data_IF_688904927552
#
_entry.id   IF_688904927552
#
_cell.length_a   1.000
_cell.length_b   1.000
_cell.length_c   1.000
_cell.angle_alpha   90.00
_cell.angle_beta   90.00
_cell.angle_gamma   90.00
#
_symmetry.space_group_name_H-M   'P 1'
#
loop_
_entity.id
_entity.type
_entity.pdbx_description
1 polymer ?
#
# COMPACT_ATOMS: atom_id res chain seq x y z
N UNK A 1 -2.71 -21.63 13.44
CA UNK A 1 -1.31 -21.12 13.65
C UNK A 1 -1.10 -19.69 14.41
N UNK A 2 -0.38 -19.61 15.72
CA UNK A 2 -0.62 -18.53 16.50
C UNK A 2 0.36 -17.14 16.07
N UNK A 3 0.02 -16.67 15.86
CA UNK A 3 0.90 -15.45 15.66
C UNK A 3 2.17 -15.05 16.52
N UNK A 4 3.25 -15.36 16.64
CA UNK A 4 3.83 -15.45 17.79
C UNK A 4 3.96 -13.66 18.39
N UNK A 5 3.72 -13.06 18.88
CA UNK A 5 4.08 -11.41 19.67
C UNK A 5 5.28 -11.69 20.31
N UNK A 6 6.18 -11.31 19.87
CA UNK A 6 7.73 -11.29 20.87
C UNK A 6 7.51 -10.09 21.90
N UNK A 7 7.44 -10.76 22.82
CA UNK A 7 7.28 -9.96 24.13
C UNK A 7 8.70 -9.24 24.33
N UNK A 8 8.70 -8.29 24.03
CA UNK A 8 10.09 -7.02 24.10
C UNK A 8 9.55 -6.48 25.70
N UNK A 9 10.95 -6.21 26.16
CA UNK A 9 10.73 -5.94 27.56
C UNK A 9 10.22 -4.26 27.32
N UNK A 10 9.81 -3.21 28.42
CA UNK A 10 9.96 -2.34 28.37
C UNK A 10 11.03 -1.77 28.36
N UNK A 11 11.20 -0.71 26.99
CA UNK A 11 12.39 0.15 27.12
C UNK A 11 12.27 1.39 27.98
N UNK A 12 13.27 2.00 28.76
CA UNK A 12 13.88 2.87 29.59
C UNK A 12 13.26 3.82 29.03
N UNK A 13 12.69 4.92 29.54
CA UNK A 13 12.08 6.45 29.25
C UNK A 13 13.48 7.25 29.26
N UNK A 14 13.66 7.38 28.12
CA UNK A 14 14.39 8.65 27.68
C UNK A 14 13.84 9.75 27.49
N UNK A 15 13.77 10.57 28.59
CA UNK A 15 13.72 12.07 28.09
C UNK A 15 14.71 13.07 27.24
N UNK A 16 14.72 13.16 26.26
CA UNK A 16 15.29 13.78 25.21
C UNK A 16 14.17 15.13 24.42
N UNK A 17 14.43 16.16 24.65
CA UNK A 17 13.55 16.96 23.27
C UNK A 17 14.06 16.62 22.25
N UNK A 18 13.58 16.25 21.32
CA UNK A 18 13.99 16.21 20.11
C UNK A 18 13.09 16.72 18.84
N UNK A 19 13.85 18.25 18.52
CA UNK A 19 13.75 18.58 17.52
C UNK A 19 13.07 18.04 15.97
N UNK A 20 11.80 18.22 15.72
CA UNK A 20 11.37 17.32 14.87
C UNK A 20 11.60 17.94 13.85
N UNK A 21 13.06 17.39 13.02
CA UNK A 21 13.59 17.25 11.63
C UNK A 21 12.81 15.53 11.04
N UNK A 22 12.41 15.75 10.06
CA UNK A 22 12.16 14.79 8.88
C UNK A 22 13.09 13.64 8.99
N UNK A 23 13.00 12.53 9.34
CA UNK A 23 13.66 11.25 9.19
C UNK A 23 14.30 11.13 8.02
N UNK A 24 15.64 11.59 8.12
CA UNK A 24 16.49 11.05 6.69
C UNK A 24 16.62 9.90 6.22
N UNK A 25 16.80 9.71 4.45
CA UNK A 25 16.33 8.56 4.25
C UNK A 25 17.02 7.34 4.81
N UNK A 26 16.54 6.04 4.54
CA UNK A 26 17.34 4.93 5.48
C UNK A 26 18.54 4.95 3.75
N UNK A 27 19.58 4.70 4.29
CA UNK A 27 20.74 4.55 3.48
C UNK A 27 20.31 3.57 2.44
N UNK A 28 20.52 2.26 3.30
CA UNK A 28 20.58 1.01 2.22
C UNK A 28 19.55 -0.36 2.86
N UNK A 29 19.17 -1.14 2.51
CA UNK A 29 18.25 -2.10 2.50
C UNK A 29 18.21 -2.62 3.71
N UNK A 30 19.26 -2.84 4.54
CA UNK A 30 19.39 -3.28 6.22
C UNK A 30 19.13 -2.31 6.70
N UNK A 31 18.75 -0.67 6.81
CA UNK A 31 18.81 0.36 7.74
C UNK A 31 17.36 0.32 7.28
N UNK A 32 16.70 0.36 6.21
CA UNK A 32 15.47 -0.02 6.26
C UNK A 32 14.49 -1.12 6.78
N UNK A 33 15.34 -2.03 6.93
CA UNK A 33 14.69 -3.55 7.32
C UNK A 33 14.93 -3.34 9.01
N UNK A 34 16.34 -2.54 9.40
CA UNK A 34 16.26 -2.40 10.82
C UNK A 34 14.88 -1.37 11.77
N UNK A 35 14.63 -0.09 11.15
CA UNK A 35 13.90 0.59 11.21
C UNK A 35 12.90 -0.56 11.46
N UNK A 36 12.51 -0.23 10.06
CA UNK A 36 10.71 -1.20 10.38
C UNK A 36 10.66 -2.00 11.09
N UNK A 37 11.69 -3.15 11.51
CA UNK A 37 11.53 -4.48 12.41
C UNK A 37 11.58 -3.57 14.00
N UNK A 38 12.28 -1.92 14.49
CA UNK A 38 12.28 -1.32 15.21
C UNK A 38 11.12 -0.85 15.75
N UNK A 39 9.62 -0.72 14.43
CA UNK A 39 8.51 -0.61 14.86
C UNK A 39 7.21 -1.73 15.22
N UNK A 40 7.94 -3.00 15.16
CA UNK A 40 7.15 -4.14 15.48
C UNK A 40 6.57 -4.47 16.89
N UNK A 41 5.54 -4.42 17.56
CA UNK A 41 4.89 -4.06 18.53
C UNK A 41 4.60 -2.81 19.07
N UNK A 42 5.07 -1.57 18.66
CA UNK A 42 4.90 -0.29 18.74
C UNK A 42 3.88 0.27 18.37
N UNK A 43 3.22 1.32 19.10
CA UNK A 43 1.67 1.73 19.00
C UNK A 43 1.79 2.81 18.22
N UNK A 44 0.77 2.98 17.54
CA UNK A 44 0.50 4.05 16.84
C UNK A 44 0.80 5.48 17.24
N UNK A 45 -0.19 5.77 18.65
CA UNK A 45 0.27 7.02 19.66
C UNK A 45 1.38 7.01 19.93
N UNK A 46 2.51 6.02 19.88
CA UNK A 46 4.12 6.00 20.07
C UNK A 46 4.81 6.86 19.29
N UNK A 47 4.68 6.25 17.74
CA UNK A 47 5.23 6.57 16.90
C UNK A 47 4.70 8.22 16.50
N UNK A 48 3.18 8.29 16.67
CA UNK A 48 2.70 9.62 16.39
C UNK A 48 3.64 10.57 17.16
N UNK A 49 3.67 9.90 18.76
CA UNK A 49 4.31 11.15 19.14
C UNK A 49 6.22 11.69 19.12
N UNK A 50 6.68 10.04 18.87
CA UNK A 50 7.75 10.62 18.34
C UNK A 50 8.55 11.61 16.98
N UNK A 51 7.24 11.50 16.42
CA UNK A 51 6.78 12.40 15.10
C UNK A 51 6.50 13.73 14.75
N UNK A 52 5.78 13.87 16.55
CA UNK A 52 4.51 15.03 16.60
C UNK A 52 3.56 15.43 15.71
N UNK A 53 3.41 13.98 15.46
CA UNK A 53 1.77 13.79 14.71
C UNK A 53 0.56 13.78 15.28
N UNK A 54 -0.20 14.79 15.00
CA UNK A 54 -1.69 13.86 15.74
C UNK A 54 -2.45 12.71 15.28
N UNK A 55 -2.56 12.18 16.28
CA UNK A 55 -3.59 10.80 16.28
C UNK A 55 -5.23 11.11 15.72
N UNK A 56 -5.55 11.10 14.91
CA UNK A 56 -6.89 11.25 14.74
C UNK A 56 -7.88 10.03 15.20
N UNK A 57 -8.90 10.64 15.76
CA UNK A 57 -10.29 10.03 16.32
C UNK A 57 -10.31 9.05 15.49
N UNK A 58 -10.44 8.71 14.26
CA UNK A 58 -11.27 7.76 13.31
C UNK A 58 -10.71 7.80 12.08
N UNK A 59 -10.53 6.88 11.47
CA UNK A 59 -9.52 6.93 9.86
C UNK A 59 -10.68 7.23 8.49
N UNK A 60 -11.58 7.51 8.82
CA UNK A 60 -12.63 7.38 7.90
C UNK A 60 -12.41 8.08 7.24
N UNK A 61 -12.09 9.97 7.85
CA UNK A 61 -11.83 11.02 6.86
C UNK A 61 -9.98 10.99 7.14
N UNK A 62 -9.40 10.30 7.58
CA UNK A 62 -7.82 10.05 7.46
C UNK A 62 -7.25 8.80 7.00
N UNK A 63 -8.12 8.67 5.78
CA UNK A 63 -8.02 7.21 4.94
C UNK A 63 -6.19 6.95 5.27
N UNK A 64 -5.38 7.64 4.91
CA UNK A 64 -4.23 7.84 4.29
C UNK A 64 -2.84 7.89 5.71
N UNK A 65 -3.69 8.42 6.77
CA UNK A 65 -2.46 8.63 7.97
C UNK A 65 -1.26 7.52 8.53
N UNK A 66 -2.37 5.86 8.96
CA UNK A 66 -1.37 5.54 8.66
C UNK A 66 -0.34 5.15 8.06
N UNK A 67 -0.34 4.82 6.53
CA UNK A 67 0.61 4.92 5.66
C UNK A 67 1.77 6.34 5.78
N UNK A 68 1.13 7.44 5.96
CA UNK A 68 2.05 8.64 6.08
C UNK A 68 2.62 8.74 7.05
N UNK A 69 2.34 8.38 8.82
CA UNK A 69 3.03 8.15 9.35
C UNK A 69 4.05 7.20 9.41
N UNK A 70 3.86 5.85 8.98
CA UNK A 70 5.05 5.23 8.93
C UNK A 70 6.13 5.62 7.87
N UNK A 71 5.15 6.23 6.68
CA UNK A 71 6.35 6.77 5.83
C UNK A 71 6.96 8.08 6.53
N UNK A 72 6.65 8.75 7.05
CA UNK A 72 7.66 9.56 8.20
C UNK A 72 8.78 8.88 9.10
N UNK A 73 8.02 7.89 9.71
CA UNK A 73 9.09 7.16 10.23
C UNK A 73 10.26 6.92 9.83
N UNK A 74 9.85 6.25 8.64
CA UNK A 74 10.92 5.72 8.03
C UNK A 74 11.86 6.26 7.05
N UNK A 75 11.46 7.48 6.78
CA UNK A 75 12.19 8.73 5.99
C UNK A 75 11.77 8.20 4.37
N UNK A 76 10.93 8.13 4.39
CA UNK A 76 10.16 7.86 2.48
C UNK A 76 10.19 9.29 2.29
N UNK A 77 10.58 8.98 0.89
CA UNK A 77 10.75 11.09 0.53
C UNK A 77 9.54 11.11 -0.93
N UNK A 78 9.08 9.49 -1.45
CA UNK A 78 8.10 9.57 -2.85
C UNK A 78 6.96 10.82 -2.86
N UNK A 79 5.94 10.37 -1.38
CA UNK A 79 4.61 11.46 -1.65
C UNK A 79 3.93 10.66 -2.36
N UNK A 80 3.37 11.40 -2.83
CA UNK A 80 1.99 11.01 -3.90
C UNK A 80 2.92 10.97 -5.22
N UNK A 81 4.13 10.55 -5.75
CA UNK A 81 4.56 10.45 -7.67
C UNK A 81 4.47 8.76 -7.74
N UNK A 82 4.22 8.97 -8.83
CA UNK A 82 4.37 7.58 -9.63
C UNK A 82 5.51 6.94 -9.56
N UNK A 83 6.74 7.14 -8.25
CA UNK A 83 7.76 6.22 -7.94
C UNK A 83 7.45 5.64 -6.83
N UNK A 84 8.35 4.60 -6.58
CA UNK A 84 8.67 3.43 -5.18
C UNK A 84 8.87 5.24 -3.84
N UNK A 85 8.42 4.66 -3.02
CA UNK A 85 8.24 5.69 -1.89
C UNK A 85 10.33 5.65 -1.35
N UNK A 86 11.05 4.78 -1.63
CA UNK A 86 12.47 4.67 -0.65
C UNK A 86 12.86 4.78 -2.71
N UNK A 87 12.60 5.82 -3.19
CA UNK A 87 13.61 5.93 -4.66
C UNK A 87 14.92 5.40 -4.80
N UNK A 88 15.65 5.61 -3.97
CA UNK A 88 17.36 4.82 -4.21
C UNK A 88 16.80 3.61 -4.04
N UNK A 89 16.23 3.20 -3.22
CA UNK A 89 16.00 1.56 -3.42
C UNK A 89 15.22 0.79 -3.89
N UNK A 90 14.53 1.51 -5.09
CA UNK A 90 13.58 0.67 -5.39
C UNK A 90 12.43 0.28 -4.83
N UNK A 91 12.04 0.51 -3.67
CA UNK A 91 10.58 -0.20 -2.58
C UNK A 91 10.09 0.95 -2.70
N UNK A 92 8.89 0.55 -2.56
CA UNK A 92 7.15 0.53 -2.18
C UNK A 92 7.29 0.23 -0.96
N UNK A 93 6.53 1.47 -0.14
CA UNK A 93 5.50 0.96 1.15
C UNK A 93 4.23 0.56 0.82
N UNK A 94 3.96 -0.27 1.80
CA UNK A 94 2.35 -0.69 1.72
C UNK A 94 1.99 -1.19 3.38
N UNK A 95 1.13 -0.34 3.81
CA UNK A 95 0.40 -0.50 5.18
C UNK A 95 -0.43 -1.63 4.76
N UNK A 96 -1.03 -2.53 5.70
CA UNK A 96 -1.74 -3.80 5.34
C UNK A 96 -2.55 -3.49 6.69
N UNK A 97 -4.30 -3.09 6.87
CA UNK A 97 -5.03 -3.58 7.65
C UNK A 97 -5.12 -5.16 7.98
N UNK A 98 -4.52 -5.66 9.36
CA UNK A 98 -4.79 -7.13 9.79
C UNK A 98 -5.97 -7.38 11.32
N UNK A 99 -6.49 -8.29 11.26
CA UNK A 99 -7.10 -8.82 11.96
C UNK A 99 -6.25 -9.80 13.44
N UNK A 100 -6.72 -9.85 14.22
CA UNK A 100 -6.02 -10.79 15.15
C UNK A 100 -5.47 -12.21 14.81
N UNK A 101 -5.59 -12.58 13.69
CA UNK A 101 -5.45 -13.97 13.10
C UNK A 101 -4.27 -13.27 11.86
N UNK A 102 -4.03 -12.23 11.60
CA UNK A 102 -3.09 -11.61 10.55
C UNK A 102 -3.92 -11.75 9.16
N UNK A 103 -5.21 -12.01 9.10
CA UNK A 103 -5.88 -11.78 7.89
C UNK A 103 -6.02 -10.09 7.20
N UNK A 104 -5.70 -9.82 6.16
CA UNK A 104 -5.62 -8.61 5.71
C UNK A 104 -7.39 -8.40 5.73
N UNK A 105 -7.61 -7.07 6.07
CA UNK A 105 -9.20 -6.63 6.45
C UNK A 105 -9.83 -5.98 5.01
N UNK A 106 -8.77 -5.61 4.25
CA UNK A 106 -9.49 -4.69 2.74
C UNK A 106 -8.51 -4.99 1.59
N UNK A 107 -8.97 -4.70 0.56
CA UNK A 107 -7.90 -4.58 -0.47
C UNK A 107 -6.84 -4.07 -0.69
N UNK A 108 -5.36 -4.00 -1.23
CA UNK A 108 -4.58 -3.10 -1.23
C UNK A 108 -4.35 -2.15 -2.49
N UNK A 109 -4.57 -1.10 -2.16
CA UNK A 109 -4.28 -0.07 -3.02
C UNK A 109 -3.16 0.02 -4.05
N UNK A 110 -3.16 0.18 -5.18
CA UNK A 110 -1.27 0.31 -5.78
C UNK A 110 -1.18 1.36 -6.49
N UNK A 111 -1.75 1.65 -7.31
CA UNK A 111 -2.05 3.18 -8.30
C UNK A 111 -3.09 3.91 -9.22
N UNK A 112 -3.38 4.81 -9.58
CA UNK A 112 -4.39 5.05 -10.16
C UNK A 112 -4.80 4.30 -11.68
N UNK A 113 -5.28 4.16 -12.14
CA UNK A 113 -5.16 3.41 -13.35
C UNK A 113 -5.22 4.95 -14.78
N UNK A 114 -4.57 4.74 -15.45
CA UNK A 114 -4.17 5.67 -17.14
C UNK A 114 -6.05 5.00 -17.83
N UNK A 115 -7.06 6.04 -18.15
CA UNK A 115 -8.17 6.06 -18.46
C UNK A 115 -8.40 6.33 -20.14
N UNK A 116 -6.65 7.14 -20.69
CA UNK A 116 -6.04 7.38 -21.77
C UNK A 116 -4.90 7.57 -22.05
N UNK A 117 -4.35 7.85 -23.10
CA UNK A 117 -2.89 8.04 -23.55
C UNK A 117 -2.00 6.78 -23.02
N UNK A 118 -3.01 5.42 -23.58
CA UNK A 118 -2.06 4.33 -23.04
C UNK A 118 -1.81 3.49 -24.18
N UNK A 119 -1.30 4.74 -25.43
CA UNK A 119 -0.86 3.49 -26.30
C UNK A 119 0.53 3.40 -26.74
N UNK A 120 0.99 2.15 -26.68
CA UNK A 120 2.53 1.66 -26.27
C UNK A 120 2.62 1.06 -25.14
N UNK A 121 1.81 1.34 -24.43
CA UNK A 121 1.82 1.32 -22.86
C UNK A 121 2.33 -0.28 -22.63
N UNK A 122 3.34 -0.44 -21.75
CA UNK A 122 3.48 -2.10 -21.77
C UNK A 122 3.93 -2.01 -19.98
N UNK A 123 3.46 -3.69 -19.72
CA UNK A 123 3.37 -3.90 -18.46
C UNK A 123 4.93 -3.05 -17.84
N UNK A 124 6.05 -3.62 -18.40
CA UNK A 124 7.47 -3.30 -17.88
C UNK A 124 7.65 -1.52 -17.55
N UNK A 125 6.82 -0.81 -18.16
CA UNK A 125 6.68 0.70 -18.24
C UNK A 125 5.30 1.59 -17.49
N UNK A 126 4.83 0.41 -17.03
CA UNK A 126 4.00 0.38 -15.85
C UNK A 126 3.88 1.06 -14.83
N UNK A 127 3.14 1.67 -13.88
CA UNK A 127 2.98 2.28 -12.44
C UNK A 127 2.78 1.40 -11.69
N UNK A 128 2.28 0.40 -12.41
CA UNK A 128 1.83 -0.98 -11.27
C UNK A 128 2.97 -2.09 -11.36
N UNK A 129 4.12 -2.10 -12.05
CA UNK A 129 5.08 -2.74 -12.42
C UNK A 129 5.97 -2.18 -11.47
N UNK A 130 6.44 -1.03 -11.32
CA UNK A 130 7.70 -0.54 -10.92
C UNK A 130 7.08 -0.33 -9.43
N UNK A 131 5.74 -0.26 -8.95
CA UNK A 131 5.61 -0.51 -7.64
C UNK A 131 5.39 -1.74 -7.03
N UNK A 132 5.55 -2.78 -7.55
CA UNK A 132 4.78 -4.27 -6.72
C UNK A 132 6.32 -4.85 -7.17
N UNK A 133 7.49 -4.62 -7.74
CA UNK A 133 8.85 -5.25 -7.94
C UNK A 133 9.25 -5.33 -6.80
N UNK A 134 9.48 -4.59 -6.10
CA UNK A 134 9.82 -4.73 -4.47
C UNK A 134 9.08 -3.80 -3.24
N UNK A 135 8.58 -4.52 -2.52
CA UNK A 135 7.73 -3.69 -1.26
C UNK A 135 8.12 -4.37 -0.08
N UNK A 136 8.00 -3.11 0.65
CA UNK A 136 8.10 -3.44 2.13
C UNK A 136 6.83 -3.49 2.44
N UNK A 137 5.80 -4.59 3.03
CA UNK A 137 4.57 -4.53 3.73
C UNK A 137 4.73 -4.27 5.32
N UNK A 138 3.82 -3.72 5.86
CA UNK A 138 3.91 -3.50 7.15
C UNK A 138 2.51 -3.60 7.61
N UNK A 139 1.93 -5.38 7.97
CA UNK A 139 0.85 -4.65 8.75
C UNK A 139 1.06 -4.26 10.23
N UNK A 140 -0.48 -3.65 9.86
CA UNK A 140 -0.79 -2.61 11.52
C UNK A 140 -2.58 -3.66 11.85
N UNK A 141 -2.69 -3.65 13.18
CA UNK A 141 -4.28 -3.92 13.67
C UNK A 141 -5.06 -2.89 12.83
N UNK A 142 -6.28 -3.43 12.80
CA UNK A 142 -6.94 -2.68 11.88
C UNK A 142 -8.12 -3.10 12.33
N UNK A 143 -8.83 -3.88 13.32
CA UNK A 143 -9.98 -3.84 14.01
C UNK A 143 -10.70 -2.90 14.13
N UNK A 144 -11.96 -2.58 13.84
CA UNK A 144 -12.55 -1.34 14.55
C UNK A 144 -12.56 -1.56 15.99
N UNK A 145 -12.90 -2.56 16.55
CA UNK A 145 -12.57 -2.54 18.43
C UNK A 145 -11.50 -2.05 19.44
N UNK A 146 -10.55 -1.44 18.43
CA UNK A 146 -9.20 -1.45 18.55
C UNK A 146 -9.04 0.68 18.71
N UNK A 147 -9.05 1.04 19.42
CA UNK A 147 -8.65 2.77 18.91
C UNK A 147 -7.68 2.97 17.99
N UNK A 148 -7.45 3.56 17.42
CA UNK A 148 -6.20 3.96 16.16
C UNK A 148 -5.06 4.32 16.98
N UNK A 149 -4.97 5.10 18.22
CA UNK A 149 -3.97 5.78 19.08
C UNK A 149 -3.36 3.82 19.36
N UNK A 150 -4.11 2.70 19.88
CA UNK A 150 -3.83 1.62 20.02
C UNK A 150 -2.92 0.46 19.58
N UNK A 151 -3.65 0.84 18.21
CA UNK A 151 -3.51 -0.65 17.24
C UNK A 151 -1.65 -0.12 16.97
N UNK A 152 -0.68 -1.90 16.90
CA UNK A 152 0.12 -1.84 16.89
C UNK A 152 1.21 -2.30 15.51
N UNK A 153 1.70 -1.84 15.12
CA UNK A 153 2.37 -2.49 14.07
C UNK A 153 2.92 -4.11 13.88
N UNK A 154 2.53 -4.98 13.22
CA UNK A 154 2.94 -6.06 13.04
C UNK A 154 5.06 -6.21 12.31
N UNK A 155 4.94 -7.42 12.80
CA UNK A 155 6.35 -7.73 11.69
C UNK A 155 6.59 -7.58 10.20
N UNK A 156 7.20 -6.09 9.96
CA UNK A 156 7.29 -5.77 8.28
C UNK A 156 8.02 -7.28 7.70
N UNK A 157 7.69 -6.93 6.28
CA UNK A 157 8.10 -8.20 5.23
C UNK A 157 8.46 -7.09 4.21
N UNK A 158 9.87 -7.91 3.81
CA UNK A 158 9.92 -6.97 2.52
C UNK A 158 10.10 -8.38 1.02
N UNK A 159 9.37 -7.58 0.37
CA UNK A 159 8.88 -8.67 -0.59
C UNK A 159 9.05 -8.73 -1.86
N UNK A 160 9.26 -9.59 -2.75
CA UNK A 160 9.23 -9.31 -4.09
C UNK A 160 8.64 -10.47 -4.71
N UNK A 161 7.75 -10.19 -6.10
CA UNK A 161 6.96 -11.08 -6.95
C UNK A 161 7.94 -12.05 -7.28
N UNK A 162 7.55 -13.62 -7.10
CA UNK A 162 8.37 -14.82 -7.41
C UNK A 162 7.62 -15.20 -8.83
N UNK A 163 8.07 -15.91 -9.75
CA UNK A 163 7.89 -15.80 -11.52
C UNK A 163 6.70 -15.98 -11.71
N UNK A 164 5.72 -17.14 -10.61
CA UNK A 164 4.79 -17.01 -11.00
C UNK A 164 3.36 -16.09 -10.50
N UNK A 165 4.09 -15.06 -9.09
CA UNK A 165 3.33 -13.99 -8.67
C UNK A 165 3.52 -12.50 -9.75
N UNK A 166 4.96 -13.13 -10.47
CA UNK A 166 5.04 -11.50 -11.34
C UNK A 166 3.89 -12.23 -12.78
N UNK A 167 3.78 -13.53 -13.54
CA UNK A 167 3.33 -13.49 -14.71
C UNK A 167 1.76 -13.25 -14.06
N UNK A 168 1.46 -13.65 -13.01
CA UNK A 168 -0.16 -13.50 -12.39
C UNK A 168 -0.36 -11.99 -12.57
N UNK A 169 0.26 -10.88 -12.13
CA UNK A 169 0.09 -9.82 -12.35
C UNK A 169 0.06 -8.97 -13.28
N UNK A 170 1.27 -9.62 -14.38
CA UNK A 170 1.38 -9.05 -15.53
C UNK A 170 -0.09 -9.56 -16.51
N UNK A 171 -0.39 -10.89 -16.29
CA UNK A 171 -2.05 -11.56 -16.90
C UNK A 171 -2.81 -10.49 -16.67
N UNK A 172 -3.00 -10.35 -15.61
CA UNK A 172 -4.03 -9.51 -15.20
C UNK A 172 -4.73 -7.97 -15.22
N UNK A 173 -3.11 -7.05 -15.22
CA UNK A 173 -2.75 -5.90 -15.65
C UNK A 173 -3.10 -5.31 -17.17
N UNK A 174 -2.67 -6.75 -17.87
CA UNK A 174 -2.66 -6.78 -19.59
C UNK A 174 -4.48 -7.25 -19.96
N UNK A 175 -5.21 -7.97 -19.03
CA UNK A 175 -6.31 -8.15 -19.57
C UNK A 175 -7.17 -7.10 -19.14
N UNK A 176 -7.08 -6.09 -18.17
CA UNK A 176 -7.66 -5.12 -17.35
C UNK A 176 -7.51 -3.91 -18.49
N UNK A 177 -6.15 -3.59 -19.09
CA UNK A 177 -5.43 -2.10 -19.87
C UNK A 177 -5.81 -2.71 -21.27
N UNK A 178 -6.29 -4.24 -21.75
CA UNK A 178 -7.05 -4.24 -22.94
C UNK A 178 -8.74 -3.92 -22.85
N UNK A 179 -9.11 -4.20 -21.67
CA UNK A 179 -10.59 -4.28 -21.78
C UNK A 179 -10.91 -1.97 -21.54
N UNK A 180 -9.75 -1.48 -20.92
CA UNK A 180 -9.47 -0.08 -21.02
C UNK A 180 -9.65 0.78 -22.63
N UNK A 181 -8.49 -0.40 -23.24
CA UNK A 181 -8.27 0.21 -24.69
C UNK A 181 -9.75 0.44 -25.75
N UNK A 182 -10.59 -0.74 -25.24
CA UNK A 182 -11.78 -1.18 -25.86
C UNK A 182 -12.67 -0.26 -25.76
N UNK A 183 -12.64 0.43 -24.60
CA UNK A 183 -13.79 1.56 -24.25
C UNK A 183 -14.62 0.92 -23.17
N UNK A 184 -14.36 -0.67 -22.69
CA UNK A 184 -14.62 -0.80 -21.98
C UNK A 184 -14.81 -0.72 -20.21
N UNK A 185 -14.12 0.26 -19.80
CA UNK A 185 -14.06 0.66 -18.53
C UNK A 185 -15.20 0.47 -17.41
N UNK A 186 -16.36 0.48 -17.99
CA UNK A 186 -17.91 0.61 -17.09
C UNK A 186 -18.24 -0.88 -17.68
N UNK A 187 -17.73 -1.44 -18.05
CA UNK A 187 -17.97 -3.53 -17.39
C UNK A 187 -16.35 -3.91 -17.08
N UNK A 188 -15.86 -3.04 -16.42
CA UNK A 188 -14.97 -3.80 -15.43
C UNK A 188 -15.66 -4.45 -14.23
N UNK A 189 -15.43 -5.54 -14.15
CA UNK A 189 -15.71 -5.69 -12.61
C UNK A 189 -14.92 -6.64 -11.53
N UNK A 190 -15.05 -7.04 -10.06
CA UNK A 190 -14.38 -7.41 -9.44
C UNK A 190 -13.60 -9.18 -10.03
N UNK A 191 -14.95 -9.18 -11.17
CA UNK A 191 -13.89 -10.56 -11.78
C UNK A 191 -12.89 -11.10 -12.78
N UNK A 192 -12.59 -9.83 -13.21
CA UNK A 192 -11.58 -9.58 -13.98
C UNK A 192 -10.19 -9.22 -13.40
N UNK A 193 -9.09 -10.27 -13.64
CA UNK A 193 -7.79 -10.84 -13.17
C UNK A 193 -7.93 -11.53 -11.77
N UNK A 194 -7.14 -12.15 -11.14
CA UNK A 194 -6.98 -13.40 -10.06
C UNK A 194 -6.66 -12.59 -8.89
N UNK A 195 -5.39 -11.58 -9.17
CA UNK A 195 -4.88 -10.97 -7.86
C UNK A 195 -4.38 -9.47 -7.94
N UNK A 196 -4.89 -9.07 -9.41
CA UNK A 196 -4.88 -7.57 -8.90
C UNK A 196 -6.23 -7.13 -10.12
N UNK A 197 -7.06 -6.08 -9.47
CA UNK A 197 -8.37 -5.63 -9.72
C UNK A 197 -8.43 -4.40 -9.96
N UNK A 198 -9.41 -3.53 -10.90
CA UNK A 198 -9.53 -2.57 -11.62
C UNK A 198 -10.74 -2.23 -10.26
N UNK A 199 -10.63 -0.92 -9.76
CA UNK A 199 -12.28 -0.17 -8.87
C UNK A 199 -11.95 1.26 -8.74
N UNK A 200 -13.70 1.42 -8.38
CA UNK A 200 -13.64 3.39 -8.01
C UNK A 200 -12.19 3.19 -7.50
N UNK A 201 -12.16 4.49 -7.31
CA UNK A 201 -11.31 5.21 -7.00
C UNK A 201 -11.49 7.28 -6.88
N UNK A 202 -12.65 7.24 -6.50
CA UNK A 202 -13.18 8.01 -6.46
C UNK A 202 -13.29 8.96 -5.29
N UNK A 203 -14.15 10.02 -4.69
CA UNK A 203 -13.82 11.05 -3.57
C UNK A 203 -15.65 10.74 -3.03
N UNK A 204 -16.73 10.64 -4.37
CA UNK A 204 -17.86 10.46 -4.40
C UNK A 204 -18.72 10.21 -6.06
N UNK A 205 -19.42 10.22 -6.53
CA UNK A 205 -20.28 9.42 -7.35
C UNK A 205 -19.72 10.94 -8.55
N UNK A 206 -19.94 11.50 -8.24
CA UNK A 206 -19.24 13.16 -8.98
C UNK A 206 -17.80 13.55 -9.45
N UNK A 207 -16.79 12.66 -9.32
CA UNK A 207 -15.80 12.68 -9.53
C UNK A 207 -15.44 12.13 -10.38
N UNK A 208 -15.32 13.16 -11.92
CA UNK A 208 -14.92 12.54 -13.25
C UNK A 208 -13.86 12.33 -13.92
N UNK A 209 -13.30 11.63 -14.69
CA UNK A 209 -11.45 11.88 -15.19
C UNK A 209 -12.06 11.41 -16.73
N UNK A 210 -11.61 11.78 -17.75
CA UNK A 210 -11.43 11.27 -19.66
C UNK A 210 -11.44 9.96 -19.68
N UNK A 211 -12.07 9.42 -20.20
CA UNK A 211 -11.37 7.96 -20.51
C UNK A 211 -12.28 7.39 -22.09
N UNK A 212 -11.39 6.62 -22.67
CA UNK A 212 -11.64 5.74 -23.93
C UNK A 212 -12.87 5.47 -23.72
N UNK A 213 -13.77 5.94 -24.97
CA UNK A 213 -15.00 5.24 -25.09
C UNK A 213 -14.98 3.82 -26.11
N UNK A 214 -16.54 3.39 -26.55
CA UNK A 214 -16.23 2.16 -27.10
C UNK A 214 -15.79 2.49 -28.68
N UNK A 215 -16.30 3.85 -29.18
CA UNK A 215 -16.13 4.23 -30.22
C UNK A 215 -14.86 5.10 -30.76
N UNK A 216 -13.97 4.50 -29.73
CA UNK A 216 -12.19 5.33 -29.30
C UNK A 216 -12.68 6.82 -29.03
N UNK A 217 -13.81 7.17 -28.88
CA UNK A 217 -13.76 8.77 -28.78
C UNK A 217 -13.56 8.92 -27.49
N UNK A 218 -13.33 10.26 -26.56
CA UNK A 218 -13.09 10.58 -24.94
C UNK A 218 -14.85 10.49 -24.44
N UNK A 219 -14.54 10.71 -23.15
CA UNK A 219 -16.02 10.20 -22.81
C UNK A 219 -15.96 10.85 -20.82
N UNK A 220 -16.48 10.97 -20.36
CA UNK A 220 -16.09 10.59 -19.05
C UNK A 220 -16.73 9.60 -18.33
N UNK A 221 -15.61 9.09 -17.29
CA UNK A 221 -16.07 8.15 -15.94
C UNK A 221 -15.66 8.40 -14.55
N UNK A 222 -15.99 7.60 -14.17
CA UNK A 222 -15.05 7.40 -12.75
C UNK A 222 -13.58 7.20 -12.57
N UNK A 223 -12.57 8.18 -11.85
CA UNK A 223 -11.51 7.42 -11.31
C UNK A 223 -11.39 5.95 -10.89
N UNK A 224 -10.74 5.44 -11.78
CA UNK A 224 -10.23 4.24 -11.22
C UNK A 224 -9.05 3.55 -10.56
N UNK A 225 -8.84 3.23 -9.61
CA UNK A 225 -7.14 2.85 -9.54
C UNK A 225 -6.98 1.24 -9.26
N UNK A 226 -6.05 0.69 -9.08
CA UNK A 226 -5.30 -0.74 -9.55
C UNK A 226 -5.42 -1.11 -7.87
N UNK A 227 -6.39 -2.32 -7.48
CA UNK A 227 -5.64 -3.16 -6.31
C UNK A 227 -5.64 -4.49 -6.34
N UNK A 228 -4.65 -4.39 -5.05
CA UNK A 228 -4.35 -5.91 -4.72
C UNK A 228 -5.32 -7.05 -4.48
N UNK A 229 -5.81 -8.00 -4.28
CA UNK A 229 -7.22 -8.53 -3.80
C UNK A 229 -6.75 -9.09 -2.77
N UNK A 230 -7.40 -9.66 -1.65
CA UNK A 230 -7.10 -9.67 -0.35
C UNK A 230 -6.70 -11.43 0.55
N UNK A 231 -6.99 -12.21 -0.94
CA UNK A 231 -5.96 -13.40 -0.95
C UNK A 231 -4.86 -13.29 -1.60
N UNK A 232 -4.40 -12.22 -2.44
CA UNK A 232 -3.01 -12.34 -3.00
C UNK A 232 -2.27 -11.74 -2.08
N UNK A 233 -2.33 -10.69 -0.95
CA UNK A 233 -1.86 -10.14 0.09
C UNK A 233 -1.78 -10.90 1.20
N UNK A 234 -2.84 -12.09 1.45
CA UNK A 234 -2.77 -12.78 2.94
C UNK A 234 -1.51 -13.79 1.86
N UNK A 235 -2.10 -14.43 0.90
CA UNK A 235 -0.57 -15.49 0.37
C UNK A 235 0.65 -14.59 1.14
N UNK A 236 1.09 -13.73 0.73
CA UNK A 236 2.38 -13.04 1.09
C UNK A 236 2.60 -13.05 2.43
N UNK A 237 1.43 -12.54 3.30
CA UNK A 237 1.78 -12.50 4.63
C UNK A 237 1.96 -14.28 4.99
N UNK A 238 1.21 -14.77 4.76
CA UNK A 238 1.47 -16.51 5.28
C UNK A 238 2.45 -16.87 4.78
N UNK A 239 3.73 -16.71 4.07
CA UNK A 239 4.44 -17.21 3.06
C UNK A 239 5.38 -16.57 4.40
N UNK A 240 5.20 -15.74 4.25
CA UNK A 240 6.97 -14.85 5.19
C UNK A 240 6.78 -15.20 6.92
N UNK A 241 5.57 -15.93 6.98
CA UNK A 241 5.35 -16.36 8.46
C UNK A 241 5.02 -18.25 8.58
N UNK A 242 5.15 -18.60 7.70
CA UNK A 242 5.28 -20.57 7.45
C UNK A 242 6.28 -20.59 6.88
#
# INVERSE_FOLDING_TARGET
>A
MAFVWYTIHPHQYRKGFHSSMAKSPPKDLNELMQRANNMAGIRLADIAFDNNISVPEHLRRDKGWVGQLIESELGALAGSKPQPDFIHLGVELKTIPIDHKGKPLETTYVTVAPLVNIQGLTWQDSVVFHKLQHVLWVPVEGERSIPVAERRVGTPILWQPNAIQAQQLQQDWEEIMELIALGKVDKITARHGEVLQLRPKAANSHALTESIAEDGSIQLSNPRGFYLKIEFTQQILTNAFG
#
